data_IF_675725705006
#
_entry.id   IF_675725705006
#
_cell.length_a   1.000
_cell.length_b   1.000
_cell.length_c   1.000
_cell.angle_alpha   90.00
_cell.angle_beta   90.00
_cell.angle_gamma   90.00
#
_symmetry.space_group_name_H-M   'P 1'
#
loop_
_entity.id
_entity.type
_entity.pdbx_description
1 polymer ?
#
# COMPACT_ATOMS: atom_id res chain seq x y z
N UNK A 1 -8.65 1.51 26.28
CA UNK A 1 -10.39 1.18 26.29
C UNK A 1 -10.65 2.01 27.89
N UNK A 2 -11.53 2.77 27.18
CA UNK A 2 -12.47 3.63 28.15
C UNK A 2 -14.04 3.22 27.78
N UNK A 3 -14.58 2.57 27.91
CA UNK A 3 -16.21 2.40 28.29
C UNK A 3 -16.58 1.18 27.15
N UNK A 4 -15.94 0.44 26.95
CA UNK A 4 -16.00 -0.78 26.32
C UNK A 4 -16.04 -0.38 24.92
N UNK A 5 -16.20 0.51 24.02
CA UNK A 5 -16.18 1.08 23.07
C UNK A 5 -14.28 0.99 22.39
N UNK A 6 -13.91 0.97 21.48
CA UNK A 6 -12.88 0.86 20.70
C UNK A 6 -12.64 2.44 19.98
N UNK A 7 -12.56 3.21 20.82
CA UNK A 7 -11.85 4.38 20.40
C UNK A 7 -10.62 4.32 19.43
N UNK A 8 -10.46 5.17 17.70
CA UNK A 8 -9.62 5.57 17.26
C UNK A 8 -8.75 6.38 18.07
N UNK A 9 -7.26 6.36 17.85
CA UNK A 9 -6.48 7.34 18.12
C UNK A 9 -6.67 8.35 17.31
N UNK A 10 -6.03 9.74 17.88
CA UNK A 10 -6.07 10.87 16.91
C UNK A 10 -4.87 10.10 15.72
N UNK A 11 -5.25 11.29 14.91
CA UNK A 11 -4.39 11.17 13.57
C UNK A 11 -2.88 11.55 14.18
N UNK A 12 -1.78 10.56 13.62
CA UNK A 12 -0.42 10.80 14.40
C UNK A 12 -0.18 10.54 16.06
N UNK A 13 -0.79 9.35 16.09
CA UNK A 13 -0.94 8.43 17.50
C UNK A 13 -0.97 7.27 17.48
N UNK A 14 -0.70 6.09 17.90
CA UNK A 14 -1.34 4.83 18.24
C UNK A 14 -0.57 4.58 19.55
N UNK A 15 -0.74 3.09 19.98
CA UNK A 15 -0.67 2.12 21.00
C UNK A 15 -2.44 2.91 21.73
N UNK A 16 -2.68 1.96 22.64
CA UNK A 16 -3.70 1.47 23.65
C UNK A 16 -4.50 2.95 24.27
N UNK A 17 -3.75 3.03 24.35
CA UNK A 17 -4.22 4.76 25.43
C UNK A 17 -3.93 6.33 24.20
N UNK A 18 -3.45 5.92 22.90
CA UNK A 18 -2.54 7.09 22.38
C UNK A 18 -1.40 7.67 22.62
N UNK A 19 -0.97 7.12 23.23
CA UNK A 19 0.37 7.54 23.88
C UNK A 19 1.43 7.62 23.24
N UNK A 20 1.58 6.50 22.51
CA UNK A 20 2.75 7.07 21.14
C UNK A 20 2.79 7.84 20.37
N UNK A 21 3.55 8.60 19.77
CA UNK A 21 3.55 9.27 18.53
C UNK A 21 3.97 8.13 17.35
N UNK A 22 3.47 8.81 16.14
CA UNK A 22 4.08 7.59 15.01
C UNK A 22 5.42 8.28 15.13
N UNK A 23 6.10 6.62 14.46
CA UNK A 23 7.92 7.11 14.64
C UNK A 23 8.50 7.26 13.24
N UNK A 24 9.39 8.27 12.69
CA UNK A 24 9.45 8.07 11.23
C UNK A 24 10.21 6.73 11.12
N UNK A 25 9.91 6.06 9.53
CA UNK A 25 9.23 7.03 8.85
C UNK A 25 8.00 7.24 8.73
N UNK A 26 7.00 6.95 9.97
CA UNK A 26 5.39 6.34 9.94
C UNK A 26 4.94 7.61 10.38
N UNK A 27 3.52 8.58 9.25
CA UNK A 27 2.59 9.19 9.58
C UNK A 27 0.93 8.65 9.14
N UNK A 28 0.44 9.78 9.58
CA UNK A 28 -1.07 9.87 9.31
C UNK A 28 -1.70 8.43 10.42
N UNK A 29 -3.24 8.49 10.42
CA UNK A 29 -4.03 7.72 10.55
C UNK A 29 -2.73 6.10 10.96
N UNK A 30 -3.07 5.97 12.09
CA UNK A 30 -2.49 4.53 12.57
C UNK A 30 -1.32 4.72 12.17
N UNK A 31 -0.72 5.36 11.69
CA UNK A 31 0.85 5.28 11.20
C UNK A 31 0.67 4.48 10.18
N UNK A 32 0.04 4.55 9.23
CA UNK A 32 0.30 3.62 8.02
C UNK A 32 0.54 4.43 6.91
N UNK A 33 0.92 5.29 6.86
CA UNK A 33 1.46 6.13 5.53
C UNK A 33 3.14 6.51 6.03
N UNK A 34 3.83 6.55 4.99
CA UNK A 34 5.54 6.41 5.05
C UNK A 34 5.90 7.70 4.18
N UNK A 35 6.60 8.66 5.27
CA UNK A 35 7.38 10.16 4.76
C UNK A 35 8.58 9.87 3.85
N UNK A 36 8.43 10.50 2.67
CA UNK A 36 9.65 9.79 1.56
C UNK A 36 10.61 11.37 1.72
N UNK A 37 10.73 12.10 2.92
CA UNK A 37 11.47 13.11 2.96
C UNK A 37 12.67 12.90 4.41
N UNK A 38 13.75 14.14 4.16
CA UNK A 38 14.50 12.91 5.57
C UNK A 38 13.46 13.63 6.98
N UNK A 39 14.07 13.09 7.88
CA UNK A 39 13.43 12.78 9.24
C UNK A 39 12.94 13.89 10.16
N UNK A 40 13.48 14.79 9.75
CA UNK A 40 13.38 16.18 10.95
C UNK A 40 11.93 16.91 9.89
N UNK A 41 11.40 16.63 8.99
CA UNK A 41 10.91 17.25 7.63
C UNK A 41 9.63 16.57 7.62
N UNK A 42 9.57 15.04 8.29
CA UNK A 42 8.44 14.46 8.34
C UNK A 42 7.58 14.68 9.76
N UNK A 43 6.78 15.61 9.57
CA UNK A 43 5.50 15.14 11.20
C UNK A 43 4.70 14.50 10.51
N UNK A 44 4.49 14.25 11.94
CA UNK A 44 3.84 12.32 12.17
C UNK A 44 2.13 12.75 12.40
N UNK A 45 1.84 13.78 11.86
CA UNK A 45 0.22 13.95 11.40
C UNK A 45 0.04 14.49 9.88
N UNK A 46 0.82 15.16 8.69
CA UNK A 46 0.68 15.46 7.98
C UNK A 46 1.71 14.85 6.77
N UNK A 47 2.83 13.88 7.54
CA UNK A 47 3.90 14.04 6.55
C UNK A 47 4.74 14.93 6.61
N UNK A 48 4.92 15.01 4.85
CA UNK A 48 6.08 15.23 4.18
C UNK A 48 5.49 16.78 3.61
N UNK A 49 5.91 17.72 3.92
CA UNK A 49 5.33 19.36 3.17
C UNK A 49 5.35 18.98 1.80
N UNK A 50 4.26 19.68 1.11
CA UNK A 50 4.28 19.61 -0.52
C UNK A 50 4.87 20.23 -0.93
N UNK A 51 6.34 21.16 -0.46
CA UNK A 51 7.02 21.87 -1.59
C UNK A 51 8.38 21.22 -1.39
N UNK A 52 8.36 19.94 -0.53
CA UNK A 52 9.59 19.20 -0.39
C UNK A 52 9.03 17.87 -1.75
N UNK A 53 8.88 18.43 -2.90
CA UNK A 53 9.59 17.61 -3.99
C UNK A 53 11.23 17.01 -3.63
N UNK A 54 11.47 16.34 -3.27
CA UNK A 54 12.49 15.35 -2.98
C UNK A 54 12.22 14.54 -4.43
N UNK A 55 13.32 14.59 -5.62
CA UNK A 55 13.50 14.16 -6.69
C UNK A 55 12.98 13.08 -6.97
N UNK A 56 12.07 12.63 -6.30
CA UNK A 56 11.69 11.33 -7.11
C UNK A 56 10.39 10.97 -7.69
N UNK A 57 9.59 11.22 -9.17
CA UNK A 57 8.76 11.23 -9.86
C UNK A 57 7.26 10.35 -9.32
N UNK A 58 7.32 9.83 -7.78
CA UNK A 58 6.22 9.22 -7.70
C UNK A 58 4.75 9.76 -6.60
N UNK A 59 4.03 10.94 -7.08
CA UNK A 59 3.02 10.70 -6.74
C UNK A 59 2.66 12.08 -6.77
N UNK A 60 1.53 12.51 -8.05
CA UNK A 60 0.91 13.71 -8.37
C UNK A 60 -0.73 13.22 -7.61
N UNK A 61 -0.57 13.76 -6.70
CA UNK A 61 -2.03 13.91 -6.43
C UNK A 61 -2.77 15.12 -7.55
N UNK A 62 -3.88 15.06 -7.91
CA UNK A 62 -4.64 15.98 -8.71
C UNK A 62 -5.27 16.95 -7.66
N UNK A 63 -4.70 17.89 -7.17
CA UNK A 63 -5.74 19.06 -6.01
C UNK A 63 -6.11 20.03 -7.23
N UNK A 64 -7.85 19.76 -7.79
CA UNK A 64 -7.85 20.69 -8.03
C UNK A 64 -7.88 21.92 -7.46
N UNK A 65 -7.79 23.30 -8.05
CA UNK A 65 -7.55 24.37 -7.74
C UNK A 65 -9.00 24.82 -6.71
N UNK A 66 -8.70 25.11 -5.56
CA UNK A 66 -9.65 25.97 -5.00
C UNK A 66 -8.86 27.06 -4.31
N UNK A 67 -9.13 28.26 -5.29
CA UNK A 67 -8.73 29.74 -4.51
C UNK A 67 -9.28 29.92 -3.22
N UNK A 68 -8.29 29.63 -2.33
CA UNK A 68 -8.47 30.35 -1.00
C UNK A 68 -7.44 31.28 -0.89
N UNK A 69 -7.17 32.47 -0.42
CA UNK A 69 -6.42 33.17 0.70
C UNK A 69 -6.35 33.00 1.81
N UNK A 70 -5.14 32.46 2.62
CA UNK A 70 -4.83 32.87 3.85
C UNK A 70 -3.54 33.43 3.96
N UNK A 71 -3.73 34.37 4.76
CA UNK A 71 -3.13 35.47 4.95
C UNK A 71 -1.28 35.25 5.43
N UNK A 72 -0.48 35.09 4.98
CA UNK A 72 1.16 35.34 5.38
C UNK A 72 1.39 35.92 6.25
N UNK A 73 0.86 36.44 7.28
CA UNK A 73 1.46 37.14 8.70
C UNK A 73 3.58 36.72 8.65
N UNK A 74 4.45 37.75 7.96
CA UNK A 74 5.32 38.63 8.62
C UNK A 74 6.26 37.69 8.89
N UNK A 75 7.40 37.48 7.78
CA UNK A 75 8.40 37.01 8.75
C UNK A 75 9.62 38.25 7.50
N UNK A 76 9.40 39.66 7.96
CA UNK A 76 10.59 40.23 6.89
C UNK A 76 11.89 40.18 7.93
N UNK A 77 12.75 39.63 6.67
CA UNK A 77 14.15 40.12 6.62
C UNK A 77 14.57 40.26 5.46
N UNK A 78 14.77 41.52 5.31
CA UNK A 78 14.77 42.76 3.92
C UNK A 78 15.75 42.43 3.03
N UNK A 79 15.54 42.69 1.73
CA UNK A 79 16.44 42.94 0.47
C UNK A 79 17.65 42.00 0.01
N UNK A 80 17.55 41.55 -1.54
CA UNK A 80 17.81 41.99 -2.37
C UNK A 80 17.60 40.99 -3.99
N UNK A 81 16.30 41.44 -4.47
CA UNK A 81 16.44 41.75 -6.11
C UNK A 81 16.40 40.72 -6.86
N UNK A 82 15.51 39.90 -8.07
CA UNK A 82 15.55 39.86 -9.27
C UNK A 82 15.59 38.45 -9.78
N UNK A 83 14.98 38.23 -10.97
CA UNK A 83 14.90 37.40 -12.10
C UNK A 83 15.10 35.95 -12.21
N UNK A 84 13.96 35.39 -12.49
CA UNK A 84 13.87 34.38 -14.41
C UNK A 84 13.07 33.37 -14.35
N UNK A 85 12.01 33.20 -15.10
CA UNK A 85 11.43 32.26 -15.89
C UNK A 85 11.97 31.05 -16.50
N UNK A 86 11.97 30.37 -16.95
CA UNK A 86 12.12 29.04 -18.08
C UNK A 86 11.10 28.12 -17.89
N UNK A 87 10.31 27.71 -19.06
CA UNK A 87 9.58 26.74 -19.64
C UNK A 87 10.23 25.71 -19.92
N UNK A 88 10.11 24.82 -19.87
CA UNK A 88 11.01 23.75 -20.52
C UNK A 88 9.71 22.14 -20.77
N UNK A 89 9.12 21.68 -21.56
CA UNK A 89 8.05 20.99 -22.02
C UNK A 89 9.32 19.46 -22.23
N UNK A 90 8.49 18.35 -21.56
CA UNK A 90 9.42 16.87 -21.68
C UNK A 90 8.17 16.08 -21.76
N UNK A 91 8.26 15.24 -23.06
CA UNK A 91 7.30 14.15 -23.65
C UNK A 91 7.96 13.10 -22.57
N UNK A 92 6.66 12.02 -21.56
CA UNK A 92 7.45 10.89 -21.34
C UNK A 92 6.53 9.80 -21.92
N UNK A 93 7.16 8.98 -22.42
CA UNK A 93 5.72 7.62 -23.02
C UNK A 93 6.44 7.13 -21.37
N UNK A 94 5.38 6.41 -21.30
CA UNK A 94 5.23 5.31 -20.08
C UNK A 94 5.26 3.69 -20.39
N UNK A 95 5.81 3.19 -19.81
CA UNK A 95 6.32 1.68 -20.16
C UNK A 95 4.99 1.06 -18.31
N UNK A 96 4.47 0.06 -18.96
CA UNK A 96 3.89 -0.80 -18.64
C UNK A 96 3.54 -1.27 -16.86
N UNK A 97 2.59 -0.62 -15.90
CA UNK A 97 2.67 -0.84 -14.76
C UNK A 97 1.79 -2.37 -14.85
N UNK A 98 2.37 -3.59 -13.85
CA UNK A 98 1.50 -4.53 -13.79
C UNK A 98 1.07 -4.96 -11.80
N UNK A 99 0.06 -4.85 -11.61
CA UNK A 99 -0.33 -4.92 -10.27
C UNK A 99 -0.13 -5.96 -9.36
N UNK A 100 0.88 -6.04 -8.72
CA UNK A 100 1.54 -7.13 -7.77
C UNK A 100 0.45 -8.14 -6.87
N UNK A 101 -0.68 -7.71 -6.69
CA UNK A 101 -1.57 -8.19 -6.47
C UNK A 101 -2.52 -9.71 -7.25
N UNK A 102 -2.13 -9.55 -8.28
CA UNK A 102 -2.68 -10.46 -9.13
C UNK A 102 -2.25 -11.74 -8.88
N UNK A 103 -0.85 -11.79 -9.10
CA UNK A 103 0.07 -12.90 -8.81
C UNK A 103 -0.15 -13.53 -7.64
N UNK A 104 -0.12 -13.46 -6.75
CA UNK A 104 -0.16 -14.62 -5.50
C UNK A 104 -1.94 -14.93 -5.46
N UNK A 105 -2.45 -14.41 -6.34
CA UNK A 105 -4.02 -15.01 -6.29
C UNK A 105 -3.74 -15.97 -7.18
N UNK A 106 -3.24 -15.81 -8.53
CA UNK A 106 -2.93 -16.58 -9.72
C UNK A 106 -2.44 -18.35 -9.22
N UNK A 107 -1.22 -18.15 -7.98
CA UNK A 107 -0.55 -18.30 -7.77
C UNK A 107 -1.57 -19.96 -6.52
N UNK A 108 -2.15 -19.76 -5.81
CA UNK A 108 -2.74 -20.30 -4.65
C UNK A 108 -3.69 -21.03 -5.75
N UNK A 109 -4.62 -20.43 -6.51
CA UNK A 109 -5.34 -20.98 -7.92
C UNK A 109 -5.44 -22.17 -8.42
N UNK A 110 -4.27 -21.80 -9.08
CA UNK A 110 -3.37 -23.05 -10.03
C UNK A 110 -2.94 -24.21 -9.03
N UNK A 111 -2.60 -23.79 -7.50
CA UNK A 111 -2.52 -25.39 -6.11
C UNK A 111 -3.76 -25.68 -6.07
N UNK A 112 -4.54 -25.03 -5.85
CA UNK A 112 -6.08 -26.18 -5.62
C UNK A 112 -6.27 -26.49 -6.56
N UNK A 113 -6.72 -26.07 -7.56
CA UNK A 113 -6.72 -27.04 -9.58
C UNK A 113 -5.76 -28.19 -9.23
N UNK A 114 -4.56 -28.28 -9.01
CA UNK A 114 -3.80 -29.43 -9.03
C UNK A 114 -3.73 -30.31 -8.27
N UNK A 115 -4.21 -29.84 -6.77
CA UNK A 115 -5.19 -30.86 -5.79
C UNK A 115 -6.02 -31.15 -6.42
N UNK A 116 -6.65 -30.69 -6.33
CA UNK A 116 -8.47 -31.40 -6.91
C UNK A 116 -7.95 -32.40 -8.06
N UNK A 117 -7.25 -32.17 -9.16
CA UNK A 117 -6.84 -33.18 -10.00
C UNK A 117 -6.18 -34.47 -9.46
N UNK A 118 -5.24 -34.27 -8.66
CA UNK A 118 -4.44 -35.40 -8.29
C UNK A 118 -5.41 -36.20 -7.43
N UNK A 119 -6.68 -35.77 -6.56
CA UNK A 119 -7.54 -36.43 -5.89
C UNK A 119 -8.65 -37.48 -6.57
N UNK A 120 -8.80 -36.62 -7.71
CA UNK A 120 -9.37 -37.09 -9.09
C UNK A 120 -8.97 -38.38 -9.48
N UNK A 121 -7.93 -38.28 -9.88
CA UNK A 121 -7.17 -39.43 -10.72
C UNK A 121 -6.73 -40.35 -9.20
N UNK A 122 -6.33 -40.20 -8.27
CA UNK A 122 -6.17 -41.29 -7.13
C UNK A 122 -7.35 -41.63 -6.72
N UNK A 123 -8.67 -41.23 -6.89
CA UNK A 123 -9.98 -41.83 -6.62
C UNK A 123 -10.15 -42.53 -7.55
N UNK A 124 -10.01 -42.43 -8.98
CA UNK A 124 -9.88 -43.19 -10.04
C UNK A 124 -8.86 -44.61 -9.94
N UNK A 125 -7.44 -44.19 -9.70
CA UNK A 125 -6.72 -44.87 -9.73
C UNK A 125 -7.22 -45.80 -8.39
N UNK A 126 -7.53 -45.59 -7.40
CA UNK A 126 -8.67 -46.52 -6.37
C UNK A 126 -9.56 -47.17 -6.89
N UNK A 127 -10.50 -47.24 -7.47
CA UNK A 127 -11.54 -47.75 -8.14
C UNK A 127 -10.75 -49.02 -8.90
N UNK A 128 -9.85 -48.92 -10.05
CA UNK A 128 -9.45 -49.45 -10.75
C UNK A 128 -8.88 -50.71 -9.49
N UNK A 129 -8.03 -50.64 -8.37
CA UNK A 129 -7.47 -51.07 -7.53
C UNK A 129 -8.69 -52.35 -6.47
N UNK A 130 -9.85 -51.25 -6.48
CA UNK A 130 -10.75 -51.91 -5.71
C UNK A 130 -11.60 -52.86 -6.38
N UNK A 131 -12.17 -52.69 -7.70
CA UNK A 131 -12.60 -53.78 -8.78
C UNK A 131 -11.68 -54.89 -8.94
N UNK A 132 -10.21 -54.43 -9.32
CA UNK A 132 -9.43 -56.13 -9.23
C UNK A 132 -9.63 -56.87 -7.82
N UNK A 133 -9.77 -56.18 -6.60
CA UNK A 133 -10.25 -56.90 -5.34
C UNK A 133 -11.51 -57.79 -5.60
N UNK A 134 -12.33 -56.83 -6.02
CA UNK A 134 -13.96 -57.99 -6.08
C UNK A 134 -13.55 -59.46 -7.47
N UNK A 135 -12.89 -58.80 -8.71
CA UNK A 135 -12.97 -59.96 -9.13
C UNK A 135 -11.97 -61.37 -8.88
N UNK A 136 -10.99 -60.84 -7.36
CA UNK A 136 -10.31 -61.95 -7.42
C UNK A 136 -11.20 -62.83 -6.27
N UNK A 137 -12.04 -62.17 -5.63
CA UNK A 137 -12.73 -62.84 -4.52
C UNK A 137 -13.90 -63.72 -5.41
N UNK A 138 -14.40 -63.62 -6.12
CA UNK A 138 -14.90 -64.61 -7.53
C UNK A 138 -14.54 -65.99 -8.05
N UNK A 139 -13.07 -66.49 -8.09
CA UNK A 139 -12.39 -67.20 -8.59
C UNK A 139 -11.97 -68.33 -7.47
N UNK A 140 -12.11 -68.17 -5.67
CA UNK A 140 -11.74 -68.90 -5.06
C UNK A 140 -12.91 -69.21 -4.81
#
# INVERSE_FOLDING_TARGET
MLDGTCQECPVGFWDDNCSRVCQYPNFGINCLQTCQCIKRLCDNIRGCPDNITTNNPHSRKNSSVVNGQMTVTTFKTSLETMAEKKEIKSKKKSGSNKNTVFLAITAVLALIVIIIASLEVFIGRKQRIGERYVVESHNL
#
